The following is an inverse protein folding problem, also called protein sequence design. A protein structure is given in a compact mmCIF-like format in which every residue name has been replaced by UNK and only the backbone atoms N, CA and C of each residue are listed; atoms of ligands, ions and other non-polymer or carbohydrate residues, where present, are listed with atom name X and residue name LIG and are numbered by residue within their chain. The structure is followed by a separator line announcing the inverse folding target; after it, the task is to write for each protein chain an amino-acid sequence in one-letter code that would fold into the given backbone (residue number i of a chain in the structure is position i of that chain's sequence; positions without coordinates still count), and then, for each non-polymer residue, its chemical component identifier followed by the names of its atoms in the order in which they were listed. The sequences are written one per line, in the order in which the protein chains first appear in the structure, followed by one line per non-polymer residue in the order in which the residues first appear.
data_IF_019570289706
#
_entry.id   IF_019570289706
#
_cell.length_a   1.000
_cell.length_b   1.000
_cell.length_c   1.000
_cell.angle_alpha   90.00
_cell.angle_beta   90.00
_cell.angle_gamma   90.00
#
_symmetry.space_group_name_H-M   'P 1'
#
loop_
_entity.id
_entity.type
_entity.pdbx_description
1 polymer ?
#
# COMPACT_ATOMS: atom_id res chain seq x y z
N UNK A 1 9.45 -24.24 -14.28
CA UNK A 1 8.91 -23.51 -14.36
C UNK A 1 8.23 -23.08 -12.90
N UNK A 2 8.67 -21.98 -12.16
CA UNK A 2 7.76 -21.78 -10.58
C UNK A 2 6.76 -20.93 -10.94
N UNK A 3 5.49 -20.79 -10.73
CA UNK A 3 4.39 -19.70 -10.76
C UNK A 3 4.00 -19.23 -8.86
N UNK A 4 3.78 -18.48 -9.14
CA UNK A 4 3.19 -17.46 -7.72
C UNK A 4 1.74 -16.96 -8.27
N UNK A 5 0.65 -16.39 -7.05
CA UNK A 5 -0.04 -16.30 -6.87
C UNK A 5 -0.34 -15.31 -6.01
N UNK A 6 -0.33 -13.74 -6.35
CA UNK A 6 -0.03 -12.85 -5.02
C UNK A 6 -1.58 -12.30 -4.85
N UNK A 7 -2.38 -12.66 -3.95
CA UNK A 7 -4.34 -11.96 -3.99
C UNK A 7 -4.07 -10.70 -2.91
N UNK A 8 -5.22 -9.97 -3.25
CA UNK A 8 -5.30 -8.75 -1.66
C UNK A 8 -6.14 -9.15 -1.21
N UNK A 9 -7.06 -10.53 -1.68
CA UNK A 9 -7.76 -10.95 -0.75
C UNK A 9 -7.56 -12.99 0.13
N UNK A 10 -8.32 -13.21 0.80
CA UNK A 10 -8.36 -14.30 1.05
C UNK A 10 -8.62 -15.83 0.21
N UNK A 11 -7.82 -16.57 0.59
CA UNK A 11 -8.56 -17.56 -0.01
C UNK A 11 -9.37 -18.67 0.64
N UNK A 12 -10.46 -17.85 0.44
CA UNK A 12 -12.01 -18.64 0.82
C UNK A 12 -13.29 -18.12 0.47
N UNK A 13 -13.56 -19.67 -0.15
CA UNK A 13 -14.93 -19.71 -1.29
C UNK A 13 -15.85 -18.77 -1.03
N UNK A 14 -16.69 -18.64 0.21
CA UNK A 14 -17.60 -17.72 0.70
C UNK A 14 -17.37 -16.11 0.78
N UNK A 15 -16.26 -16.13 1.15
CA UNK A 15 -15.86 -14.36 0.86
C UNK A 15 -15.01 -14.05 -0.70
N UNK A 16 -14.76 -15.01 -1.17
CA UNK A 16 -14.33 -14.69 -2.85
C UNK A 16 -16.12 -14.04 -3.52
N UNK A 17 -16.96 -14.42 -3.05
CA UNK A 17 -18.22 -14.30 -3.84
C UNK A 17 -19.13 -13.15 -3.23
N UNK A 18 -18.48 -12.50 -2.38
CA UNK A 18 -18.88 -10.87 -1.57
C UNK A 18 -17.95 -9.97 -1.68
N UNK A 19 -17.15 -10.45 -1.74
CA UNK A 19 -15.34 -8.90 -2.13
C UNK A 19 -14.94 -8.48 -3.14
N UNK A 20 -14.76 -7.79 -3.73
CA UNK A 20 -13.84 -7.58 -4.81
C UNK A 20 -12.20 -7.85 -4.19
N UNK A 21 -11.43 -8.06 -5.20
CA UNK A 21 -9.89 -8.23 -4.72
C UNK A 21 -9.08 -8.51 -6.18
N UNK A 22 -7.82 -8.52 -6.21
CA UNK A 22 -6.68 -8.52 -7.44
C UNK A 22 -6.31 -9.48 -6.63
N UNK A 23 -5.85 -10.01 -8.17
CA UNK A 23 -4.74 -11.35 -7.88
C UNK A 23 -3.72 -11.30 -9.43
N UNK A 24 -2.99 -11.02 -8.67
CA UNK A 24 -1.58 -11.17 -9.56
C UNK A 24 -0.45 -12.99 -10.13
N UNK A 25 -0.99 -13.48 -11.07
CA UNK A 25 -0.57 -14.88 -11.36
C UNK A 25 1.00 -14.48 -12.39
N UNK A 26 2.19 -14.60 -11.39
CA UNK A 26 2.89 -14.98 -12.36
C UNK A 26 4.49 -16.03 -12.46
N UNK A 27 5.12 -15.61 -13.45
CA UNK A 27 6.57 -17.32 -13.87
C UNK A 27 7.30 -16.28 -13.54
N UNK A 28 7.86 -14.89 -13.04
CA UNK A 28 8.73 -14.01 -13.09
C UNK A 28 10.34 -14.49 -11.98
N UNK A 29 10.93 -14.69 -11.77
CA UNK A 29 11.99 -15.38 -11.23
C UNK A 29 11.99 -15.14 -9.44
N UNK A 30 12.67 -13.28 -10.24
CA UNK A 30 12.35 -12.46 -9.02
C UNK A 30 11.50 -12.94 -8.26
N UNK A 31 10.36 -12.49 -8.36
CA UNK A 31 9.05 -12.56 -7.64
C UNK A 31 8.72 -14.20 -7.19
N UNK A 32 8.70 -15.31 -7.51
CA UNK A 32 8.27 -16.31 -7.43
C UNK A 32 9.52 -16.61 -6.20
N UNK A 33 10.68 -16.79 -6.60
CA UNK A 33 12.01 -16.42 -5.44
C UNK A 33 11.73 -16.47 -4.36
N UNK A 34 11.22 -14.64 -4.42
CA UNK A 34 11.07 -14.08 -2.95
C UNK A 34 9.11 -14.42 -2.23
N UNK A 35 8.71 -15.16 -3.27
CA UNK A 35 7.72 -15.91 -2.45
C UNK A 35 7.97 -17.07 -1.96
N UNK A 36 8.91 -18.07 -2.42
CA UNK A 36 9.61 -18.73 -1.89
C UNK A 36 9.93 -18.73 -0.23
N UNK A 37 11.34 -17.57 -0.46
CA UNK A 37 11.35 -16.92 0.99
C UNK A 37 10.81 -16.27 2.15
N UNK A 38 9.22 -16.27 1.71
CA UNK A 38 7.98 -15.77 2.70
C UNK A 38 7.61 -17.32 3.00
N UNK A 39 7.89 -18.19 2.55
CA UNK A 39 6.84 -19.26 3.09
C UNK A 39 8.17 -20.21 4.20
N UNK A 40 9.15 -19.92 3.36
CA UNK A 40 10.79 -20.43 4.23
C UNK A 40 11.07 -19.51 5.69
N UNK A 41 10.69 -18.39 5.55
CA UNK A 41 10.53 -17.38 6.47
C UNK A 41 9.11 -17.76 7.89
N UNK A 42 7.78 -17.82 7.30
CA UNK A 42 7.02 -19.02 8.03
C UNK A 42 7.19 -19.79 8.96
N UNK A 43 8.24 -20.64 8.06
CA UNK A 43 8.55 -21.90 9.01
C UNK A 43 9.96 -21.60 9.84
N UNK A 44 10.64 -20.86 9.63
CA UNK A 44 11.64 -20.18 10.35
C UNK A 44 12.25 -18.74 10.88
N UNK A 45 11.03 -18.41 11.17
CA UNK A 45 11.02 -16.75 11.64
C UNK A 45 12.30 -16.23 12.21
N UNK A 46 13.13 -16.59 12.71
CA UNK A 46 14.55 -16.86 13.36
C UNK A 46 15.81 -16.44 11.71
N UNK A 47 15.10 -16.36 10.85
CA UNK A 47 16.27 -16.45 9.55
C UNK A 47 15.93 -14.88 9.33
N UNK A 48 17.01 -14.33 9.05
CA UNK A 48 17.02 -13.35 8.12
C UNK A 48 16.65 -13.28 6.51
N UNK A 49 15.68 -12.87 6.10
CA UNK A 49 15.63 -12.86 4.75
C UNK A 49 15.41 -10.79 4.40
N UNK A 50 16.10 -10.95 3.47
CA UNK A 50 16.01 -9.74 2.77
C UNK A 50 15.55 -10.00 1.47
N UNK A 51 13.72 -8.77 0.93
CA UNK A 51 13.18 -9.11 0.03
C UNK A 51 13.37 -7.82 -0.95
N UNK A 52 13.57 -7.68 -2.25
CA UNK A 52 13.71 -6.34 -3.05
C UNK A 52 12.53 -6.30 -3.66
N UNK A 53 11.58 -7.23 -3.28
CA UNK A 53 10.10 -6.72 -4.51
C UNK A 53 9.51 -6.88 -3.56
N UNK A 54 9.03 -7.51 -2.59
CA UNK A 54 7.78 -7.97 -1.94
C UNK A 54 8.24 -7.09 -0.57
N UNK A 55 7.23 -6.20 0.39
CA UNK A 55 7.03 -5.44 1.39
C UNK A 55 6.34 -6.65 2.15
N UNK A 56 6.77 -7.67 3.03
CA UNK A 56 6.80 -8.41 4.22
C UNK A 56 5.85 -7.46 5.10
N UNK A 57 4.89 -7.74 5.73
CA UNK A 57 4.37 -7.02 7.22
C UNK A 57 4.76 -8.13 7.94
N UNK A 58 5.06 -7.86 9.61
CA UNK A 58 5.43 -6.60 9.45
C UNK A 58 6.93 -5.98 9.31
N UNK A 59 7.60 -6.71 8.77
CA UNK A 59 9.24 -6.70 8.74
C UNK A 59 9.68 -5.58 7.67
N UNK A 60 9.24 -5.47 6.53
CA UNK A 60 9.83 -4.75 5.32
C UNK A 60 8.72 -3.46 4.86
N UNK A 61 7.47 -3.59 5.03
CA UNK A 61 5.87 -2.75 4.63
C UNK A 61 6.59 -1.55 5.10
N UNK A 62 6.71 -1.36 6.20
CA UNK A 62 6.03 -0.17 6.55
C UNK A 62 7.69 0.93 6.36
N UNK A 63 8.63 0.30 6.18
CA UNK A 63 9.61 0.98 5.74
C UNK A 63 9.92 1.56 4.44
N UNK A 64 9.35 0.36 3.61
CA UNK A 64 9.26 0.94 2.54
C UNK A 64 7.75 1.52 1.72
N UNK A 65 6.75 1.76 2.42
CA UNK A 65 5.77 2.78 2.75
C UNK A 65 6.76 4.08 3.00
N UNK A 66 7.16 4.40 3.96
CA UNK A 66 7.74 5.76 4.48
C UNK A 66 8.76 5.81 3.62
N UNK A 67 10.05 5.54 2.59
CA UNK A 67 10.92 5.66 1.73
C UNK A 67 10.34 6.13 0.51
N UNK A 68 9.01 5.45 0.41
CA UNK A 68 7.92 5.78 -1.16
C UNK A 68 7.90 7.31 -0.91
N UNK A 69 7.25 7.84 0.50
CA UNK A 69 6.50 8.60 1.04
C UNK A 69 7.45 9.90 0.44
N UNK A 70 8.37 9.42 1.48
CA UNK A 70 9.73 10.36 1.19
C UNK A 70 9.97 10.97 -0.18
N UNK A 71 10.27 10.17 -0.86
CA UNK A 71 10.59 10.39 -2.52
C UNK A 71 9.81 11.22 -3.17
N UNK A 72 8.21 10.69 -2.71
CA UNK A 72 7.47 12.06 -3.20
C UNK A 72 7.27 13.71 -2.63
N UNK A 73 7.92 13.48 -1.31
CA UNK A 73 8.10 14.58 -0.94
C UNK A 73 9.19 15.59 -0.97
N UNK A 74 10.05 14.75 -1.47
CA UNK A 74 11.66 15.31 -2.45
C UNK A 74 11.31 15.77 -3.45
N UNK A 75 10.78 14.99 -4.20
CA UNK A 75 10.17 15.62 -5.87
C UNK A 75 9.50 16.52 -5.64
N UNK A 76 7.95 16.68 -4.49
CA UNK A 76 7.43 17.82 -4.51
C UNK A 76 8.08 19.41 -3.86
N UNK A 77 9.52 18.75 -3.02
CA UNK A 77 10.10 20.20 -2.63
C UNK A 77 11.17 20.70 -3.94
N UNK A 78 11.45 19.72 -4.54
CA UNK A 78 12.21 20.33 -5.42
C UNK A 78 10.81 20.94 -7.13
N UNK A 79 10.10 21.44 -6.88
CA UNK A 79 8.90 21.47 -7.33
C UNK A 79 8.54 20.56 -8.21
N UNK A 80 8.84 19.64 -8.39
CA UNK A 80 8.05 18.41 -9.13
C UNK A 80 7.16 17.88 -9.02
N UNK A 81 6.06 17.21 -9.44
CA UNK A 81 4.98 16.66 -8.88
C UNK A 81 5.27 15.30 -8.10
N UNK A 82 4.65 15.78 -7.48
CA UNK A 82 4.41 14.64 -6.01
C UNK A 82 2.59 14.00 -6.04
N UNK A 83 2.75 12.86 -6.04
CA UNK A 83 1.49 12.26 -6.16
C UNK A 83 1.48 10.33 -5.34
N UNK A 84 0.38 10.79 -4.81
CA UNK A 84 -0.17 9.18 -3.74
C UNK A 84 -1.40 8.55 -4.02
N UNK A 85 -1.91 7.35 -4.04
CA UNK A 85 -2.92 7.16 -4.69
C UNK A 85 -2.90 5.49 -3.44
N UNK A 86 -4.06 5.82 -2.51
CA UNK A 86 -3.80 4.93 -1.48
C UNK A 86 -5.75 4.14 -1.34
N UNK A 87 -5.83 2.90 -1.99
CA UNK A 87 -6.94 2.22 -1.20
C UNK A 87 -6.78 1.10 -0.26
N UNK A 88 -7.21 1.11 1.04
CA UNK A 88 -7.52 0.47 1.83
C UNK A 88 -8.76 0.44 2.74
N UNK A 89 -8.35 -0.93 3.55
CA UNK A 89 -9.98 -1.36 4.36
C UNK A 89 -9.52 -0.20 5.72
N UNK A 90 -8.59 0.23 6.40
CA UNK A 90 -8.53 0.85 7.47
C UNK A 90 -6.91 1.89 7.39
N UNK A 91 -6.85 3.16 7.86
CA UNK A 91 -5.88 3.85 7.50
C UNK A 91 -5.97 4.46 8.72
N UNK A 92 -5.18 3.76 10.61
CA UNK A 92 -5.10 3.97 11.23
C UNK A 92 -4.27 4.45 12.35
N UNK A 93 -2.78 3.66 11.67
CA UNK A 93 -1.52 3.56 12.06
C UNK A 93 -1.01 5.57 12.21
N UNK A 94 -1.28 5.45 13.17
CA UNK A 94 -0.66 6.87 14.02
C UNK A 94 0.72 7.84 13.05
N UNK A 95 1.52 7.31 13.45
CA UNK A 95 3.10 7.39 12.65
C UNK A 95 2.74 7.71 10.71
N UNK A 96 1.87 6.97 10.08
CA UNK A 96 1.42 6.77 8.81
C UNK A 96 0.61 7.97 8.59
N UNK A 97 0.01 7.91 9.26
CA UNK A 97 -0.95 9.36 9.18
C UNK A 97 -0.06 10.15 9.14
N UNK A 98 0.60 10.86 10.30
CA UNK A 98 1.48 12.23 10.16
C UNK A 98 2.55 11.82 9.22
N UNK A 99 2.57 10.75 9.24
CA UNK A 99 3.82 10.89 7.33
C UNK A 99 3.02 11.69 6.10
N UNK A 100 2.07 11.40 6.28
CA UNK A 100 0.88 11.35 5.04
C UNK A 100 0.28 13.54 5.20
N UNK A 101 0.63 14.10 6.60
CA UNK A 101 0.12 15.34 6.67
C UNK A 101 1.44 15.70 6.60
N UNK A 102 2.70 15.21 6.76
CA UNK A 102 4.19 16.06 5.99
C UNK A 102 4.00 15.81 4.83
N UNK A 103 3.78 14.92 4.19
CA UNK A 103 3.57 15.04 2.42
C UNK A 103 2.67 15.73 1.95
N UNK A 104 1.80 16.13 2.33
CA UNK A 104 0.47 17.05 1.99
C UNK A 104 1.57 18.50 1.92
N UNK A 105 2.18 18.96 3.69
CA UNK A 105 2.67 20.54 3.74
C UNK A 105 4.13 20.86 2.66
N UNK A 106 4.60 19.18 2.50
CA UNK A 106 5.71 19.52 1.34
C UNK A 106 4.95 19.56 -0.17
N UNK A 107 3.53 19.53 -0.46
CA UNK A 107 3.11 20.06 -1.75
C UNK A 107 2.69 18.80 -2.74
N UNK A 108 2.51 17.74 -2.08
CA UNK A 108 2.09 16.10 -2.56
C UNK A 108 0.85 15.99 -2.61
N UNK A 109 -0.10 15.71 -3.64
CA UNK A 109 -1.24 15.46 -3.91
C UNK A 109 -1.63 13.84 -3.23
N UNK A 110 -2.50 14.02 -1.82
CA UNK A 110 -2.88 12.51 -2.10
C UNK A 110 -4.45 12.51 -1.83
N UNK A 111 -4.76 11.02 -2.77
CA UNK A 111 -5.96 10.54 -2.79
C UNK A 111 -6.18 9.38 -2.12
N UNK A 112 -7.01 8.89 -1.17
CA UNK A 112 -7.64 7.96 -0.69
C UNK A 112 -8.43 7.08 -0.36
N UNK A 113 -8.68 5.84 -0.93
CA UNK A 113 -10.00 5.19 -0.35
C UNK A 113 -10.04 4.52 0.70
N UNK A 114 -10.54 4.62 1.79
CA UNK A 114 -11.06 3.91 2.82
C UNK A 114 -12.02 3.62 3.17
N UNK A 115 -12.35 2.51 3.19
CA UNK A 115 -13.89 2.35 3.67
C UNK A 115 -14.24 1.76 4.94
N UNK A 116 -13.31 1.77 6.04
CA UNK A 116 -13.24 1.23 7.33
C UNK A 116 -12.74 2.16 8.30
N UNK A 117 -12.02 2.06 9.47
CA UNK A 117 -11.58 3.40 10.10
C UNK A 117 -10.49 3.93 9.56
N UNK A 118 -10.52 5.51 9.52
CA UNK A 118 -9.94 6.35 9.05
C UNK A 118 -9.30 7.22 10.38
N UNK A 119 -8.44 7.47 10.91
CA UNK A 119 -8.53 8.81 11.87
C UNK A 119 -7.39 9.76 11.05
N UNK A 120 -7.12 9.86 9.91
CA UNK A 120 -6.89 10.85 9.10
C UNK A 120 -7.73 11.84 8.96
N UNK A 121 -8.27 12.72 9.28
CA UNK A 121 -9.06 14.30 8.62
C UNK A 121 -8.46 15.03 7.16
N UNK A 122 -9.29 14.70 6.37
CA UNK A 122 -9.21 15.35 5.00
C UNK A 122 -9.22 16.76 4.76
N UNK A 123 -8.76 17.55 4.48
CA UNK A 123 -9.54 18.86 4.00
C UNK A 123 -9.02 20.25 5.05
N UNK A 124 -8.36 19.75 6.15
CA UNK A 124 -8.15 20.86 7.54
C UNK A 124 -6.66 22.10 6.51
N UNK A 125 -7.23 23.43 6.68
CA UNK A 125 -6.41 24.03 5.90
C UNK A 125 -4.39 24.28 6.19
N UNK A 126 -4.14 24.07 5.61
CA UNK A 126 -2.42 24.05 6.23
C UNK A 126 -2.03 22.70 6.79
N UNK A 127 -2.70 21.82 6.92
CA UNK A 127 -2.48 20.52 7.41
C UNK A 127 -2.95 19.45 6.40
N UNK A 128 -3.97 19.48 5.56
CA UNK A 128 -4.54 17.98 4.83
C UNK A 128 -5.31 18.66 3.42
N UNK A 129 -5.20 20.00 3.02
CA UNK A 129 -5.26 20.59 2.33
C UNK A 129 -5.58 19.70 0.62
N UNK A 130 -4.67 18.97 0.52
CA UNK A 130 -4.08 18.46 -0.65
C UNK A 130 -4.46 16.70 -0.32
N UNK A 131 -5.16 16.54 0.99
CA UNK A 131 -5.55 15.24 0.98
C UNK A 131 -7.25 15.32 0.70
N UNK A 132 -7.53 13.66 -0.08
CA UNK A 132 -9.02 13.71 -0.19
C UNK A 132 -9.03 12.62 0.44
N UNK A 133 -10.25 12.33 1.38
CA UNK A 133 -10.69 10.87 1.30
C UNK A 133 -12.13 10.57 1.03
N UNK A 134 -12.25 9.24 0.13
CA UNK A 134 -13.76 8.76 -0.55
C UNK A 134 -13.62 7.48 0.30
N UNK A 135 -15.01 7.33 0.52
CA UNK A 135 -15.16 5.29 0.72
C UNK A 135 -16.06 5.01 -0.10
N UNK A 136 -16.71 3.76 -0.53
CA UNK A 136 -16.84 2.76 -1.96
C UNK A 136 -17.59 1.96 -1.20
N UNK A 137 -18.93 2.34 -0.93
CA UNK A 137 -19.80 1.33 -0.36
C UNK A 137 -20.88 0.87 -1.59
N UNK A 138 -20.72 -0.41 -1.89
CA UNK A 138 -22.02 -1.12 -2.76
C UNK A 138 -21.98 -2.36 -2.86
N UNK A 139 -22.81 -3.39 -2.93
CA UNK A 139 -23.08 -4.41 -3.32
C UNK A 139 -22.01 -5.80 -3.04
N UNK A 140 -20.80 -5.26 -3.52
CA UNK A 140 -19.71 -6.06 -3.40
C UNK A 140 -18.61 -5.31 -2.35
N UNK A 141 -17.69 -6.12 -1.79
CA UNK A 141 -17.34 -5.29 -0.48
C UNK A 141 -15.85 -4.78 -0.95
N UNK A 142 -15.78 -3.65 -1.30
CA UNK A 142 -14.45 -3.41 -1.84
C UNK A 142 -13.16 -3.43 -0.63
N UNK A 143 -12.88 -4.86 -1.02
CA UNK A 143 -11.60 -5.06 -0.13
C UNK A 143 -9.88 -5.02 -0.95
N UNK A 144 -9.60 -4.92 -2.14
CA UNK A 144 -8.50 -4.90 -2.63
C UNK A 144 -7.87 -3.45 -1.54
N UNK A 145 -6.18 -3.60 -1.57
CA UNK A 145 -5.66 -2.86 -0.98
C UNK A 145 -4.60 -2.32 -2.06
N UNK A 146 -4.56 -1.27 -2.84
CA UNK A 146 -3.59 -0.81 -3.37
C UNK A 146 -2.63 0.45 -2.90
N UNK A 147 -1.61 0.63 -3.34
CA UNK A 147 -0.77 1.98 -3.64
C UNK A 147 0.23 1.86 -4.37
N UNK A 148 -0.49 3.40 -4.84
CA UNK A 148 0.84 3.86 -6.52
C UNK A 148 1.05 5.08 -5.66
N UNK A 149 2.76 5.00 -6.16
CA UNK A 149 3.38 6.39 -6.28
C UNK A 149 3.65 7.21 -7.68
N UNK A 150 3.79 8.03 -7.46
CA UNK A 150 3.62 8.75 -9.34
C UNK A 150 5.16 8.80 -9.43
N UNK A 151 6.09 8.76 -8.42
CA UNK A 151 7.60 8.54 -8.66
C UNK A 151 7.67 9.62 -10.11
N UNK A 152 7.96 10.79 -10.40
CA UNK A 152 8.35 11.43 -11.48
C UNK A 152 7.71 10.93 -12.89
N UNK A 153 6.66 10.58 -12.71
CA UNK A 153 5.91 9.97 -14.44
C UNK A 153 6.31 8.86 -14.68
N UNK A 154 7.31 7.90 -13.32
CA UNK A 154 7.33 6.23 -13.71
C UNK A 154 6.27 5.48 -12.67
N UNK A 155 5.13 5.22 -12.36
CA UNK A 155 4.20 5.26 -11.06
C UNK A 155 4.59 3.82 -10.97
N UNK A 156 4.75 3.41 -9.43
CA UNK A 156 4.85 1.97 -8.69
C UNK A 156 3.49 1.98 -8.31
N UNK A 157 3.60 0.95 -8.25
CA UNK A 157 2.08 -0.04 -8.02
C UNK A 157 2.43 -1.02 -7.32
N UNK A 158 1.66 -1.23 -5.87
CA UNK A 158 1.42 -2.17 -5.35
C UNK A 158 0.22 -2.34 -4.89
N UNK A 159 0.34 -3.88 -4.85
CA UNK A 159 -1.17 -4.37 -4.14
C UNK A 159 -0.49 -5.19 -3.01
N UNK A 160 -1.42 -5.71 -2.14
CA UNK A 160 -1.22 -5.89 -0.47
C UNK A 160 -2.73 -6.74 -0.09
N UNK A 161 -2.81 -7.61 0.81
CA UNK A 161 -3.66 -7.83 1.57
C UNK A 161 -3.14 -7.30 3.06
N UNK A 162 -2.37 -6.15 3.84
CA UNK A 162 -1.71 -5.78 4.87
C UNK A 162 -2.54 -4.47 4.91
N UNK A 163 -3.55 -4.04 5.77
CA UNK A 163 -3.94 -2.39 6.02
C UNK A 163 -2.52 -1.66 6.34
N UNK A 164 -3.06 -0.71 6.67
CA UNK A 164 -2.21 0.58 7.01
C UNK A 164 -2.40 0.84 8.47
N UNK A 165 -2.31 0.23 9.73
CA UNK A 165 -2.69 0.32 10.77
C UNK A 165 -1.24 -0.21 11.47
#
# INVERSE_FOLDING_TARGET
VRYAHIGTGNFNEKTARIYTDFSLLTARPEITDEVREVFAFVQAPYRRVKFKHLWVSPTTQRYEIYRRIDREIELAETGRRGRILIKVNNLADTDLVTKLYEANRAGVQIDACVRGMCTLIPGIPGLSDRIRVISIVDRFLEHPRVAVFYNDGDPEVFISSADWM
#
